data_IF_928062519075
#
_entry.id   IF_928062519075
#
_cell.length_a   1.000
_cell.length_b   1.000
_cell.length_c   1.000
_cell.angle_alpha   90.00
_cell.angle_beta   90.00
_cell.angle_gamma   90.00
#
_symmetry.space_group_name_H-M   'P 1'
#
loop_
_entity.id
_entity.type
_entity.pdbx_description
1 polymer ?
#
# COMPACT_ATOMS: atom_id res chain seq x y z
N UNK A 1 3.79 3.71 -30.11
CA UNK A 1 2.96 3.94 -29.22
C UNK A 1 3.85 3.48 -27.44
N UNK A 2 3.59 4.69 -27.16
CA UNK A 2 4.00 4.37 -25.63
C UNK A 2 4.58 3.08 -24.41
N UNK A 3 5.06 2.11 -24.53
CA UNK A 3 4.86 1.28 -24.02
C UNK A 3 4.76 1.30 -22.29
N UNK A 4 4.36 0.61 -21.68
CA UNK A 4 4.90 0.34 -20.25
C UNK A 4 6.18 -0.43 -19.97
N UNK A 5 7.21 0.29 -19.60
CA UNK A 5 8.70 -0.27 -19.20
C UNK A 5 8.60 -0.63 -17.82
N UNK A 6 9.40 -2.07 -17.58
CA UNK A 6 9.68 -2.06 -16.22
C UNK A 6 10.22 -0.82 -15.40
N UNK A 7 11.23 0.18 -15.55
CA UNK A 7 12.01 0.93 -15.40
C UNK A 7 10.77 2.07 -15.02
N UNK A 8 9.89 2.33 -16.12
CA UNK A 8 8.62 3.27 -15.54
C UNK A 8 8.16 3.03 -14.11
N UNK A 9 7.56 1.57 -14.02
CA UNK A 9 6.83 1.14 -13.02
C UNK A 9 7.95 1.47 -11.54
N UNK A 10 9.28 1.15 -11.86
CA UNK A 10 10.20 1.31 -10.84
C UNK A 10 10.30 2.71 -10.41
N UNK A 11 10.45 3.54 -11.06
CA UNK A 11 10.46 4.73 -10.93
C UNK A 11 9.16 5.67 -10.44
N UNK A 12 7.75 4.87 -10.71
CA UNK A 12 6.55 4.90 -10.42
C UNK A 12 6.52 4.60 -8.67
N UNK A 13 7.44 3.09 -8.41
CA UNK A 13 7.17 2.87 -6.90
C UNK A 13 8.35 3.95 -5.96
N UNK A 14 9.03 4.14 -6.77
CA UNK A 14 9.92 5.51 -5.91
C UNK A 14 9.62 6.40 -5.43
N UNK A 15 8.77 7.26 -6.39
CA UNK A 15 7.78 7.80 -6.42
C UNK A 15 6.76 8.27 -5.41
N UNK A 16 6.11 6.87 -5.17
CA UNK A 16 5.27 7.08 -4.30
C UNK A 16 5.71 6.69 -2.56
N UNK A 17 7.31 6.23 -2.79
CA UNK A 17 7.74 6.09 -1.28
C UNK A 17 7.97 7.70 -0.79
N UNK A 18 8.33 8.74 -1.91
CA UNK A 18 8.74 9.87 -1.35
C UNK A 18 7.81 10.69 -1.23
N UNK A 19 6.70 10.91 -1.72
CA UNK A 19 5.55 11.60 -2.50
C UNK A 19 5.22 11.53 -0.55
N UNK A 20 5.05 12.87 0.05
CA UNK A 20 3.81 12.99 1.01
C UNK A 20 2.68 13.40 0.62
N UNK A 21 1.38 12.92 1.43
CA UNK A 21 0.17 13.09 1.71
C UNK A 21 -0.22 14.21 2.15
N UNK A 22 -1.54 14.34 2.28
CA UNK A 22 -2.08 16.14 2.72
C UNK A 22 -1.43 16.20 4.45
N UNK A 23 -1.25 15.26 4.87
CA UNK A 23 -1.11 14.63 6.38
C UNK A 23 0.46 15.08 7.06
N UNK A 24 1.42 15.00 5.70
CA UNK A 24 2.71 15.22 5.43
C UNK A 24 3.37 13.92 5.16
N UNK A 25 2.66 12.59 5.88
CA UNK A 25 3.23 11.39 5.91
C UNK A 25 3.42 10.93 4.47
N UNK A 26 4.56 9.92 4.22
CA UNK A 26 5.08 9.45 3.18
C UNK A 26 3.78 7.85 3.18
N UNK A 27 3.65 7.17 1.89
CA UNK A 27 2.48 5.93 2.06
C UNK A 27 4.07 4.48 2.34
N UNK A 28 3.15 3.72 3.68
CA UNK A 28 3.34 2.73 4.02
C UNK A 28 4.64 1.35 2.84
N UNK A 29 5.18 1.04 3.67
CA UNK A 29 5.74 -0.01 2.19
C UNK A 29 4.94 -1.33 2.09
N UNK A 30 3.50 -1.08 2.79
CA UNK A 30 2.97 -2.62 2.44
C UNK A 30 1.84 -1.97 1.96
N UNK A 31 1.21 -0.33 1.85
CA UNK A 31 0.25 0.16 0.85
C UNK A 31 1.14 0.43 -0.08
N UNK A 32 2.25 0.46 -0.29
CA UNK A 32 3.05 0.55 -1.85
C UNK A 32 3.16 -1.27 -2.62
N UNK A 33 3.28 -1.88 -1.91
CA UNK A 33 3.05 -3.40 -2.11
C UNK A 33 1.70 -3.87 -2.50
N UNK A 34 0.69 -3.49 -1.83
CA UNK A 34 -0.60 -3.54 -1.94
C UNK A 34 -0.95 -2.77 -3.90
N UNK A 35 -0.30 -1.35 -3.94
CA UNK A 35 -1.09 -1.13 -5.06
C UNK A 35 0.40 -1.78 -6.42
N UNK A 36 1.18 -2.36 -6.03
CA UNK A 36 2.14 -2.55 -6.94
C UNK A 36 1.66 -3.97 -7.12
N UNK A 37 1.38 -4.95 -6.46
CA UNK A 37 0.23 -6.24 -6.65
C UNK A 37 -1.26 -5.68 -7.40
N UNK A 38 -1.72 -4.85 -7.37
CA UNK A 38 -2.95 -4.87 -8.24
C UNK A 38 -2.34 -4.45 -9.14
N UNK A 39 -1.30 -3.81 -9.70
CA UNK A 39 -1.00 -3.08 -10.89
C UNK A 39 -0.66 -4.57 -11.42
N UNK A 40 0.13 -4.92 -10.86
CA UNK A 40 0.34 -7.11 -11.64
C UNK A 40 -0.66 -7.36 -12.21
N UNK A 41 -1.69 -7.51 -10.91
CA UNK A 41 -2.89 -8.25 -11.41
C UNK A 41 -3.76 -8.32 -13.10
N UNK A 42 -3.69 -6.40 -12.98
CA UNK A 42 -4.23 -5.64 -14.20
C UNK A 42 -3.90 -5.94 -14.98
N UNK A 43 -2.20 -5.88 -15.17
CA UNK A 43 -1.45 -5.81 -16.42
C UNK A 43 -1.63 -7.51 -16.71
N UNK A 44 -1.38 -8.41 -15.46
CA UNK A 44 -1.27 -9.86 -16.49
C UNK A 44 -3.00 -10.36 -17.00
N UNK A 45 -3.66 -9.49 -16.44
CA UNK A 45 -4.97 -9.95 -17.22
C UNK A 45 -5.45 -9.11 -18.61
N UNK A 46 -4.70 -8.20 -18.81
CA UNK A 46 -4.33 -7.71 -20.11
C UNK A 46 -3.43 -8.33 -21.02
N UNK A 47 -2.31 -8.94 -20.78
CA UNK A 47 -1.39 -10.15 -20.83
C UNK A 47 -2.09 -11.79 -21.36
N UNK A 48 -3.12 -11.80 -20.26
CA UNK A 48 -4.07 -13.14 -20.94
C UNK A 48 -5.28 -12.81 -22.14
N UNK A 49 -5.46 -11.70 -22.18
CA UNK A 49 -6.63 -11.02 -23.27
C UNK A 49 -5.85 -10.94 -24.44
N UNK A 50 -4.00 -10.69 -24.38
CA UNK A 50 -3.57 -10.26 -25.73
C UNK A 50 -2.96 -9.14 -26.02
N UNK A 51 -3.33 -8.17 -24.80
CA UNK A 51 -3.50 -7.03 -25.73
C UNK A 51 -1.90 -6.27 -25.29
N UNK A 52 -1.02 -7.25 -24.24
CA UNK A 52 0.46 -6.97 -23.76
C UNK A 52 1.33 -8.35 -24.27
N UNK A 53 2.15 -8.24 -24.98
CA UNK A 53 3.22 -9.39 -24.78
C UNK A 53 4.22 -9.89 -23.58
N UNK A 54 4.21 -8.85 -22.94
CA UNK A 54 4.45 -8.88 -21.26
C UNK A 54 4.07 -8.45 -20.28
N UNK A 55 4.27 -8.64 -19.05
CA UNK A 55 3.80 -8.40 -18.15
C UNK A 55 4.92 -7.12 -17.34
N UNK A 56 4.93 -6.07 -17.28
CA UNK A 56 6.47 -5.55 -17.32
C UNK A 56 6.44 -5.08 -15.72
N UNK A 57 6.02 -5.39 -14.97
CA UNK A 57 5.69 -4.84 -13.27
C UNK A 57 5.77 -6.60 -12.74
N UNK A 58 6.21 -7.96 -13.23
CA UNK A 58 6.04 -9.01 -12.93
C UNK A 58 7.17 -9.84 -12.18
N UNK A 59 8.35 -9.10 -12.41
CA UNK A 59 9.67 -9.04 -11.64
C UNK A 59 10.32 -8.42 -10.65
N UNK A 60 9.65 -7.19 -10.83
CA UNK A 60 9.46 -5.99 -9.55
C UNK A 60 8.97 -6.65 -8.36
N UNK A 61 10.22 -6.22 -7.18
CA UNK A 61 10.31 -7.11 -6.44
C UNK A 61 9.58 -6.44 -5.35
N UNK A 62 8.72 -6.75 -3.68
CA UNK A 62 8.18 -6.05 -3.35
C UNK A 62 9.20 -5.29 -1.91
N UNK A 63 8.67 -4.13 -1.71
CA UNK A 63 9.49 -3.19 -0.68
C UNK A 63 9.77 -4.16 0.53
N UNK A 64 10.64 -4.07 1.39
CA UNK A 64 10.91 -5.27 2.84
C UNK A 64 9.93 -4.35 3.58
N UNK A 65 8.86 -4.91 4.01
CA UNK A 65 7.82 -4.65 5.29
C UNK A 65 8.42 -5.00 6.77
N UNK A 66 8.19 -4.24 7.43
CA UNK A 66 8.45 -4.00 8.63
C UNK A 66 7.28 -4.39 9.71
N UNK A 67 6.36 -5.43 9.72
CA UNK A 67 5.07 -5.80 10.59
C UNK A 67 4.89 -4.55 11.75
N UNK A 68 4.45 -3.54 11.82
CA UNK A 68 3.79 -2.95 13.32
C UNK A 68 3.40 -3.73 13.99
N UNK A 69 3.93 -3.92 15.09
CA UNK A 69 3.48 -4.83 16.60
C UNK A 69 2.01 -4.26 16.87
N UNK A 70 0.68 -5.11 16.38
CA UNK A 70 -0.37 -4.58 17.38
C UNK A 70 -0.05 -5.15 18.49
N UNK A 71 -0.05 -4.21 19.34
CA UNK A 71 -0.25 -4.57 20.95
C UNK A 71 -1.60 -4.79 20.89
N UNK A 72 -2.24 -5.65 22.27
CA UNK A 72 -3.21 -6.12 22.48
C UNK A 72 -3.21 -4.50 23.73
N UNK A 73 -4.83 -4.34 23.59
CA UNK A 73 -5.11 -3.61 24.80
C UNK A 73 -5.09 -4.43 25.95
N UNK A 74 -4.71 -3.92 27.21
CA UNK A 74 -4.07 -4.20 28.87
C UNK A 74 -5.82 -3.51 29.00
N UNK A 75 -5.93 -4.67 29.96
CA UNK A 75 -7.22 -4.48 30.89
C UNK A 75 -7.19 -2.99 31.66
N UNK A 76 -6.45 -2.10 31.37
CA UNK A 76 -6.65 -0.74 32.13
C UNK A 76 -6.74 -0.11 30.98
N UNK A 77 -6.27 -0.10 29.75
CA UNK A 77 -6.79 0.35 28.46
C UNK A 77 -7.74 0.58 27.97
N UNK A 78 -8.61 -0.88 28.58
CA UNK A 78 -9.83 -1.57 28.19
C UNK A 78 -10.96 -0.46 28.80
N UNK A 79 -10.45 -0.47 30.40
CA UNK A 79 -11.57 -0.02 30.90
C UNK A 79 -11.79 1.66 31.05
N UNK A 80 -10.69 2.17 30.34
CA UNK A 80 -10.47 3.48 29.90
C UNK A 80 -11.63 3.82 28.75
N UNK A 81 -10.92 2.96 27.48
CA UNK A 81 -12.15 3.24 26.51
C UNK A 81 -13.16 3.34 26.99
N UNK A 82 -14.31 2.37 28.11
CA UNK A 82 -14.96 2.24 28.41
C UNK A 82 -15.77 3.22 29.53
N UNK A 83 -15.10 4.42 29.94
CA UNK A 83 -15.78 5.06 30.89
C UNK A 83 -16.60 5.71 30.34
N UNK A 84 -17.75 5.63 31.08
CA UNK A 84 -18.99 6.59 30.17
C UNK A 84 -18.70 8.07 30.58
N UNK A 85 -18.33 8.41 31.17
CA UNK A 85 -17.71 9.93 31.32
C UNK A 85 -17.47 10.89 30.05
N UNK A 86 -17.22 10.17 29.00
CA UNK A 86 -16.72 10.68 27.70
C UNK A 86 -18.11 11.02 26.35
N UNK A 87 -18.96 10.21 27.13
CA UNK A 87 -20.58 10.10 25.62
C UNK A 87 -21.06 11.10 26.24
N UNK A 88 -21.06 11.88 27.33
CA UNK A 88 -22.25 12.81 27.65
C UNK A 88 -22.06 14.42 27.08
N UNK A 89 -22.10 14.90 26.02
CA UNK A 89 -22.62 16.17 25.52
C UNK A 89 -22.91 16.40 24.25
N UNK A 90 -24.84 15.77 23.87
CA UNK A 90 -25.13 16.71 22.65
C UNK A 90 -26.46 17.37 23.13
#
# INVERSE_FOLDING_TARGET
>A
MKSITPSMVERWVMGLREKAGRNGSTLSHSTINHCLKCLKLILREEKRRGYLYENPPEDIEQLEEHPVEKSILSIDEVRELFREDRFDVV
#
